data_IF_924770958886
#
_entry.id   IF_924770958886
#
_cell.length_a   1.000
_cell.length_b   1.000
_cell.length_c   1.000
_cell.angle_alpha   90.00
_cell.angle_beta   90.00
_cell.angle_gamma   90.00
#
_symmetry.space_group_name_H-M   'P 1'
#
loop_
_entity.id
_entity.type
_entity.pdbx_description
1 polymer ?
#
# COMPACT_ATOMS: atom_id res chain seq x y z
N UNK A 1 -20.76 57.70 -29.24
CA UNK A 1 -21.11 57.21 -28.06
C UNK A 1 -20.86 55.96 -27.73
N UNK A 2 -19.98 55.45 -27.08
CA UNK A 2 -19.73 54.34 -26.42
C UNK A 2 -21.00 53.79 -25.97
N UNK A 3 -21.25 52.03 -26.46
CA UNK A 3 -21.66 51.38 -25.52
C UNK A 3 -21.46 50.20 -25.37
N UNK A 4 -21.20 49.49 -24.15
CA UNK A 4 -19.89 48.29 -24.25
C UNK A 4 -21.30 47.09 -24.85
N UNK A 5 -20.63 46.06 -25.37
CA UNK A 5 -21.03 44.99 -25.58
C UNK A 5 -20.20 43.86 -24.58
N UNK A 6 -21.26 43.53 -23.34
CA UNK A 6 -20.27 43.03 -22.07
C UNK A 6 -20.05 41.21 -22.82
N UNK A 7 -19.09 40.93 -22.96
CA UNK A 7 -18.45 39.95 -22.95
C UNK A 7 -18.93 39.06 -21.65
N UNK A 8 -19.85 38.44 -21.98
CA UNK A 8 -20.22 37.16 -20.58
C UNK A 8 -18.89 36.05 -20.64
N UNK A 9 -17.90 36.40 -19.94
CA UNK A 9 -16.71 35.34 -19.71
C UNK A 9 -17.14 34.20 -18.77
N UNK A 10 -17.63 33.50 -19.33
CA UNK A 10 -18.17 32.02 -18.96
C UNK A 10 -17.21 31.84 -17.79
N UNK A 11 -16.73 32.26 -16.93
CA UNK A 11 -15.32 31.59 -15.82
C UNK A 11 -16.10 30.98 -15.77
N UNK A 12 -15.87 29.19 -16.27
CA UNK A 12 -16.15 27.98 -16.14
C UNK A 12 -15.66 27.95 -14.24
N UNK A 13 -16.15 27.79 -13.15
CA UNK A 13 -15.43 27.14 -11.73
C UNK A 13 -14.60 25.95 -12.08
N UNK A 14 -13.01 25.82 -12.54
CA UNK A 14 -12.72 24.86 -12.45
C UNK A 14 -12.77 24.41 -11.12
N UNK A 15 -13.65 23.51 -10.97
CA UNK A 15 -13.77 22.59 -9.32
C UNK A 15 -12.25 22.15 -9.55
N UNK A 16 -11.10 22.71 -9.17
CA UNK A 16 -10.58 21.98 -8.84
C UNK A 16 -10.88 21.08 -7.73
N UNK A 17 -11.00 19.97 -7.80
CA UNK A 17 -10.56 18.36 -7.12
C UNK A 17 -9.79 18.29 -6.32
N UNK A 18 -10.26 19.38 -5.34
CA UNK A 18 -9.34 18.92 -4.04
C UNK A 18 -8.66 17.64 -4.07
N UNK A 19 -7.31 17.75 -4.26
CA UNK A 19 -6.43 16.36 -4.48
C UNK A 19 -6.52 15.81 -2.53
N UNK A 20 -7.42 14.34 -2.80
CA UNK A 20 -8.21 13.95 -1.41
C UNK A 20 -7.02 13.61 -1.02
N UNK A 21 -7.17 13.97 0.50
CA UNK A 21 -6.45 14.24 1.95
C UNK A 21 -5.67 13.06 2.24
N UNK A 22 -4.38 13.37 1.50
CA UNK A 22 -3.37 12.54 1.74
C UNK A 22 -2.82 12.49 3.01
N UNK A 23 -3.31 11.27 4.32
CA UNK A 23 -2.85 10.95 5.48
C UNK A 23 -1.54 10.42 5.49
N UNK A 24 -0.56 10.63 5.10
CA UNK A 24 0.64 9.93 5.15
C UNK A 24 1.53 10.33 6.18
N UNK A 25 1.71 9.34 7.41
CA UNK A 25 2.19 9.50 8.59
C UNK A 25 3.54 9.21 8.27
N UNK A 26 4.77 10.37 7.89
CA UNK A 26 5.98 10.31 7.65
C UNK A 26 7.06 9.93 8.88
N UNK A 27 6.33 10.02 10.15
CA UNK A 27 6.49 9.91 11.19
C UNK A 27 6.88 8.41 11.33
N UNK A 28 5.32 7.77 11.48
CA UNK A 28 5.37 6.13 11.66
C UNK A 28 5.88 5.88 10.32
N UNK A 29 6.23 6.41 9.21
CA UNK A 29 7.35 5.56 8.01
C UNK A 29 8.37 5.62 8.44
N UNK A 30 8.85 6.80 8.80
CA UNK A 30 10.71 6.64 9.03
C UNK A 30 11.00 5.94 10.07
N UNK A 31 9.83 6.13 11.41
CA UNK A 31 10.08 4.60 13.01
C UNK A 31 10.10 3.26 12.04
N UNK A 32 9.46 2.85 11.42
CA UNK A 32 9.64 1.59 10.32
C UNK A 32 10.91 1.73 9.79
N UNK A 33 11.02 2.35 9.10
CA UNK A 33 12.10 2.52 8.13
C UNK A 33 13.36 1.63 8.93
N UNK A 34 13.72 3.24 10.07
CA UNK A 34 14.48 2.89 11.04
C UNK A 34 14.90 1.29 11.92
N UNK A 35 13.75 0.90 12.84
CA UNK A 35 13.37 -0.57 13.28
C UNK A 35 13.81 -1.51 12.09
N UNK A 36 13.35 -1.57 10.82
CA UNK A 36 14.06 -2.44 9.62
C UNK A 36 15.39 -2.46 9.53
N UNK A 37 15.67 -1.29 9.04
CA UNK A 37 17.66 -1.23 9.13
C UNK A 37 18.07 -1.97 10.35
N UNK A 38 17.86 -1.63 11.80
CA UNK A 38 18.31 -1.54 12.90
C UNK A 38 18.09 -3.21 12.89
N UNK A 39 17.60 -4.22 12.53
CA UNK A 39 16.88 -5.35 12.64
C UNK A 39 17.57 -6.24 11.82
N UNK A 40 18.04 -5.72 10.14
CA UNK A 40 17.96 -6.67 9.15
C UNK A 40 19.91 -6.70 8.25
N UNK A 41 20.33 -6.37 9.59
CA UNK A 41 21.81 -7.45 9.48
C UNK A 41 22.39 -6.94 8.19
N UNK A 42 22.48 -5.69 7.76
CA UNK A 42 22.71 -5.22 6.58
C UNK A 42 21.80 -5.86 5.03
N UNK A 43 21.04 -6.45 5.03
CA UNK A 43 20.13 -7.14 3.76
C UNK A 43 19.02 -5.77 3.42
N UNK A 44 18.40 -5.13 4.40
CA UNK A 44 18.14 -3.85 3.76
C UNK A 44 18.48 -3.28 3.36
N UNK A 45 18.07 -1.98 2.23
CA UNK A 45 18.52 -0.63 2.02
C UNK A 45 17.70 0.50 1.70
N UNK A 46 18.01 1.83 1.55
CA UNK A 46 16.78 2.66 1.87
C UNK A 46 17.18 3.71 0.73
N UNK A 47 16.13 4.02 0.24
CA UNK A 47 16.59 5.35 -0.29
C UNK A 47 15.24 6.48 -0.15
N UNK A 48 15.62 7.75 0.42
CA UNK A 48 14.91 8.60 0.68
C UNK A 48 14.42 9.28 -0.36
N UNK A 49 15.32 9.60 -1.16
CA UNK A 49 14.49 10.11 -2.07
C UNK A 49 13.46 9.57 -3.30
N UNK A 50 13.31 8.52 -3.03
CA UNK A 50 12.09 8.09 -3.63
C UNK A 50 11.13 7.01 -2.32
N UNK A 51 11.02 7.27 -1.70
CA UNK A 51 10.58 6.66 -0.05
C UNK A 51 10.38 4.94 0.00
N UNK A 52 11.80 4.37 -0.54
CA UNK A 52 11.87 3.41 -1.17
C UNK A 52 12.76 2.45 0.07
N UNK A 53 12.24 1.17 0.52
CA UNK A 53 13.14 0.58 1.24
C UNK A 53 13.51 -1.08 0.70
N UNK A 54 14.55 -1.49 0.34
CA UNK A 54 14.68 -2.46 -0.55
C UNK A 54 14.78 -3.83 0.38
N UNK A 55 14.17 -4.86 0.54
CA UNK A 55 14.95 -5.79 1.15
C UNK A 55 15.41 -7.22 0.28
N UNK A 56 16.56 -7.74 0.39
CA UNK A 56 17.18 -9.47 -0.26
C UNK A 56 17.13 -9.88 0.57
N UNK A 57 16.67 -11.32 0.50
CA UNK A 57 16.67 -12.15 1.45
C UNK A 57 16.50 -13.55 0.71
N UNK A 58 16.09 -14.82 2.08
CA UNK A 58 16.22 -16.07 1.18
C UNK A 58 14.53 -15.98 0.24
N UNK A 59 13.35 -15.61 0.79
CA UNK A 59 12.30 -15.73 0.01
C UNK A 59 12.44 -14.85 -1.33
N UNK A 60 13.05 -13.91 -1.55
CA UNK A 60 13.21 -12.84 -3.24
C UNK A 60 13.64 -11.47 -2.33
N UNK A 61 13.40 -10.55 -3.22
CA UNK A 61 13.32 -9.22 -3.46
C UNK A 61 12.11 -8.51 -2.84
N UNK A 62 12.00 -7.83 -1.84
CA UNK A 62 11.02 -7.12 -1.16
C UNK A 62 11.31 -5.85 -1.36
N UNK A 63 9.88 -4.86 -2.08
CA UNK A 63 10.23 -3.27 -1.65
C UNK A 63 8.98 -2.74 -1.22
N UNK A 64 9.75 -1.71 -0.17
CA UNK A 64 8.16 -1.41 0.58
C UNK A 64 8.23 0.15 0.38
N UNK A 65 7.13 0.47 -0.60
CA UNK A 65 7.37 1.95 -0.70
C UNK A 65 6.53 2.62 0.34
N UNK A 66 7.09 4.22 0.84
CA UNK A 66 6.05 4.97 1.75
C UNK A 66 5.23 6.08 0.53
N UNK A 67 4.58 6.11 -0.41
CA UNK A 67 4.64 6.75 -1.13
C UNK A 67 3.65 6.51 -1.52
N UNK A 68 2.15 6.83 -1.73
CA UNK A 68 1.11 6.91 -2.48
C UNK A 68 -0.09 8.16 -2.07
N UNK A 69 -1.02 8.50 -2.68
CA UNK A 69 -2.11 9.48 -2.52
C UNK A 69 -2.94 8.38 -2.01
N UNK A 70 -2.78 7.30 -1.96
CA UNK A 70 -3.73 6.06 -1.61
C UNK A 70 -3.64 6.39 0.20
N UNK A 71 -4.10 7.87 0.34
CA UNK A 71 -4.47 7.67 2.13
C UNK A 71 -3.71 7.14 3.12
N UNK A 72 -3.17 5.77 3.36
CA UNK A 72 -2.47 5.28 4.42
C UNK A 72 -0.91 5.12 3.66
N UNK A 73 -0.14 5.08 2.55
CA UNK A 73 0.41 5.66 1.50
C UNK A 73 1.43 4.60 1.61
N UNK A 74 1.30 3.33 1.39
CA UNK A 74 2.48 2.03 1.86
C UNK A 74 1.76 1.13 0.95
N UNK A 75 3.00 0.96 -0.19
CA UNK A 75 2.81 -0.58 -1.07
C UNK A 75 4.06 -1.81 -0.85
N UNK A 76 3.77 -2.83 -0.50
CA UNK A 76 4.28 -4.35 -0.24
C UNK A 76 5.03 -4.81 -2.16
N UNK A 77 5.45 -4.42 -2.32
CA UNK A 77 6.14 -5.19 -3.91
C UNK A 77 6.58 -6.49 -3.28
N UNK A 78 6.40 -7.65 -3.54
CA UNK A 78 7.51 -9.23 -3.26
C UNK A 78 8.01 -9.77 -4.44
N UNK A 79 8.76 -9.62 -4.92
CA UNK A 79 9.63 -10.83 -5.99
C UNK A 79 9.85 -11.88 -5.81
N UNK A 80 9.65 -13.20 -5.45
CA UNK A 80 10.01 -14.23 -5.24
C UNK A 80 10.80 -15.09 -6.03
N UNK A 81 11.01 -15.84 -5.34
CA UNK A 81 12.05 -17.28 -6.33
C UNK A 81 11.42 -18.08 -6.72
N UNK A 82 10.45 -18.51 -6.07
CA UNK A 82 9.44 -19.75 -6.45
C UNK A 82 8.03 -19.12 -6.60
N UNK A 83 7.39 -19.53 -7.63
CA UNK A 83 6.24 -19.49 -8.17
C UNK A 83 4.91 -19.51 -6.96
N UNK A 84 4.14 -18.99 -6.85
CA UNK A 84 3.11 -19.29 -5.94
C UNK A 84 1.44 -20.13 -6.89
N UNK A 85 1.57 -21.06 -6.32
CA UNK A 85 0.62 -22.05 -7.35
C UNK A 85 -0.73 -22.22 -6.31
N UNK A 86 -1.24 -21.97 -5.10
CA UNK A 86 -2.12 -22.07 -4.48
C UNK A 86 -2.73 -20.91 -3.40
N UNK A 87 -3.92 -20.47 -3.60
CA UNK A 87 -4.13 -19.67 -2.55
C UNK A 87 -4.01 -19.51 -1.64
N UNK A 88 -3.89 -20.75 -0.53
CA UNK A 88 -3.83 -20.50 0.45
C UNK A 88 -2.24 -20.72 0.93
N UNK A 89 -1.55 -20.71 -0.22
CA UNK A 89 -0.05 -20.12 0.37
C UNK A 89 0.59 -18.97 -0.17
N UNK A 90 -0.74 -18.31 -0.91
CA UNK A 90 -0.12 -16.75 -0.69
C UNK A 90 -1.26 -16.11 0.50
N UNK A 91 -2.15 -16.43 0.53
CA UNK A 91 -2.59 -16.10 2.11
C UNK A 91 -1.85 -16.11 3.22
N UNK A 92 -0.90 -17.51 3.32
CA UNK A 92 -0.06 -17.48 4.54
C UNK A 92 1.21 -16.47 4.25
N UNK A 93 1.53 -16.39 3.14
CA UNK A 93 2.83 -15.27 2.84
C UNK A 93 2.27 -13.64 2.68
N UNK A 94 1.15 -13.84 2.12
CA UNK A 94 0.06 -12.21 2.78
C UNK A 94 0.33 -11.92 4.05
N UNK A 95 0.15 -12.71 5.01
CA UNK A 95 -0.12 -12.65 6.14
C UNK A 95 1.57 -12.46 6.80
N UNK A 96 2.21 -13.10 6.62
CA UNK A 96 4.14 -12.96 7.18
C UNK A 96 4.51 -11.75 6.60
N UNK A 97 4.37 -11.25 4.97
CA UNK A 97 4.43 -10.05 4.75
C UNK A 97 3.90 -8.74 5.44
N UNK A 98 2.65 -8.87 5.53
CA UNK A 98 2.21 -7.87 6.53
C UNK A 98 2.44 -7.63 7.63
N UNK A 99 3.06 -9.09 8.60
CA UNK A 99 3.68 -8.85 10.08
C UNK A 99 4.96 -8.29 9.69
N UNK A 100 5.55 -8.45 9.27
CA UNK A 100 7.01 -8.01 8.89
C UNK A 100 7.28 -6.94 8.32
N UNK A 101 6.28 -6.22 7.30
CA UNK A 101 6.13 -5.02 6.60
C UNK A 101 5.38 -4.15 6.72
N UNK A 102 3.93 -4.89 6.79
CA UNK A 102 2.94 -3.50 7.21
C UNK A 102 1.91 -3.86 8.46
N UNK A 103 2.87 -4.05 9.51
CA UNK A 103 2.29 -3.89 10.94
C UNK A 103 2.10 -2.47 11.12
N UNK A 104 2.95 -1.77 10.76
CA UNK A 104 2.75 0.11 11.41
C UNK A 104 1.64 0.59 10.37
N UNK A 105 0.86 -0.33 9.90
CA UNK A 105 -0.50 0.16 8.89
C UNK A 105 -2.00 -0.22 9.21
N UNK A 106 -1.39 -1.52 9.30
CA UNK A 106 -2.88 -2.44 9.85
C UNK A 106 -2.56 -2.87 10.89
N UNK A 107 -3.86 -4.13 11.66
CA UNK A 107 -3.67 -4.86 12.82
C UNK A 107 -3.18 -6.42 12.26
N UNK A 108 -1.87 -6.45 12.20
CA UNK A 108 -1.89 -8.38 12.09
C UNK A 108 -2.84 -9.30 12.44
N UNK A 109 -3.10 -9.42 13.77
CA UNK A 109 -3.68 -10.09 14.05
C UNK A 109 -5.30 -9.92 13.78
N UNK A 110 -5.75 -8.70 13.24
CA UNK A 110 -7.30 -9.05 12.65
C UNK A 110 -6.93 -9.44 11.26
N UNK A 111 -5.89 -9.03 10.35
CA UNK A 111 -5.94 -9.69 9.46
C UNK A 111 -5.79 -10.83 9.28
N UNK A 112 -5.13 -12.31 10.37
CA UNK A 112 -5.32 -13.40 10.59
C UNK A 112 -6.49 -14.19 10.87
N UNK A 113 -7.49 -12.97 11.45
CA UNK A 113 -8.90 -13.78 11.86
C UNK A 113 -9.97 -13.59 10.60
N UNK A 114 -9.49 -12.52 9.45
CA UNK A 114 -10.02 -12.27 8.45
C UNK A 114 -9.94 -13.44 7.46
N UNK A 115 -8.57 -14.08 7.49
CA UNK A 115 -7.59 -14.67 6.16
C UNK A 115 -8.72 -16.29 7.05
N UNK A 116 -8.35 -16.58 8.55
CA UNK A 116 -9.48 -17.88 9.32
C UNK A 116 -10.73 -17.74 8.90
N UNK A 117 -11.44 -16.60 9.07
CA UNK A 117 -12.94 -16.68 9.21
C UNK A 117 -13.00 -16.37 7.31
N UNK A 118 -12.30 -16.55 6.34
CA UNK A 118 -12.81 -15.85 5.04
C UNK A 118 -13.82 -14.64 4.54
N UNK A 119 -13.13 -13.88 5.61
CA UNK A 119 -13.84 -11.98 5.65
C UNK A 119 -12.78 -11.34 4.60
N UNK A 120 -13.17 -11.73 3.59
CA UNK A 120 -12.18 -10.79 2.19
C UNK A 120 -13.20 -11.22 1.12
N UNK A 121 -12.82 -9.67 -0.12
CA UNK A 121 -13.50 -9.88 -1.01
C UNK A 121 -12.96 -10.54 -2.13
N UNK A 122 -13.17 -11.38 -3.17
CA UNK A 122 -12.68 -11.28 -4.39
C UNK A 122 -12.48 -10.32 -5.22
N UNK A 123 -11.83 -9.67 -5.85
CA UNK A 123 -12.33 -8.01 -6.71
C UNK A 123 -11.56 -8.71 -8.34
N UNK A 124 -11.79 -9.03 -8.79
CA UNK A 124 -10.95 -9.44 -9.76
C UNK A 124 -9.62 -10.70 -9.59
N UNK A 125 -8.56 -9.82 -9.84
CA UNK A 125 -7.31 -10.78 -9.32
C UNK A 125 -7.06 -10.16 -7.79
N UNK A 126 -7.86 -9.59 -7.54
CA UNK A 126 -7.13 -8.95 -5.97
C UNK A 126 -7.98 -9.27 -4.84
N UNK A 127 -7.76 -9.78 -3.73
CA UNK A 127 -7.77 -10.05 -2.56
C UNK A 127 -8.14 -8.70 -1.67
N UNK A 128 -9.59 -8.25 -1.06
CA UNK A 128 -9.73 -7.28 -0.60
C UNK A 128 -9.87 -7.67 0.84
N UNK A 129 -9.43 -6.75 1.87
CA UNK A 129 -9.49 -6.85 3.15
C UNK A 129 -9.95 -5.09 3.84
N UNK A 130 -11.21 -5.41 4.08
CA UNK A 130 -12.06 -4.47 5.14
C UNK A 130 -11.87 -4.15 6.55
N UNK A 131 -10.89 -3.12 6.88
CA UNK A 131 -10.73 -3.49 8.73
C UNK A 131 -11.62 -2.59 9.49
N UNK A 132 -11.11 -1.04 8.30
CA UNK A 132 -12.73 -0.05 9.02
C UNK A 132 -13.69 0.08 7.71
N UNK A 133 -14.65 1.01 7.73
CA UNK A 133 -15.21 2.06 7.23
C UNK A 133 -13.91 2.54 5.95
N UNK A 134 -13.08 3.08 6.78
CA UNK A 134 -12.11 3.41 5.84
C UNK A 134 -10.45 2.98 5.90
N UNK A 135 -10.41 2.09 6.15
CA UNK A 135 -9.21 1.42 6.09
C UNK A 135 -9.19 0.05 5.06
N UNK A 136 -8.75 -0.46 4.18
CA UNK A 136 -8.79 -1.27 2.95
C UNK A 136 -7.43 -1.73 2.93
N UNK A 137 -7.18 -3.34 2.66
CA UNK A 137 -5.57 -3.85 2.35
C UNK A 137 -5.87 -4.30 0.76
N UNK A 138 -5.21 -4.81 -0.49
CA UNK A 138 -5.52 -4.93 -1.72
C UNK A 138 -4.40 -5.99 -1.89
N UNK A 139 -4.63 -7.35 -2.18
CA UNK A 139 -3.62 -7.77 -1.97
C UNK A 139 -3.63 -8.75 -3.28
N UNK A 140 -2.40 -8.77 -4.45
CA UNK A 140 -2.55 -9.63 -5.14
C UNK A 140 -2.03 -10.45 -5.79
N UNK A 141 -1.09 -11.62 -6.26
CA UNK A 141 0.08 -12.53 -6.78
C UNK A 141 -0.33 -12.69 -8.25
N UNK A 142 0.62 -12.76 -9.36
CA UNK A 142 0.93 -13.13 -10.63
C UNK A 142 2.26 -13.44 -10.18
N UNK A 143 2.16 -15.28 -10.49
CA UNK A 143 3.57 -16.01 -10.78
C UNK A 143 4.16 -15.38 -9.65
N UNK A 144 5.17 -14.79 -9.89
CA UNK A 144 6.25 -14.55 -8.65
C UNK A 144 6.11 -13.28 -8.10
N UNK A 145 5.14 -12.44 -8.47
CA UNK A 145 5.02 -11.09 -8.27
C UNK A 145 3.80 -11.41 -6.92
N UNK A 146 4.18 -10.39 -5.73
CA UNK A 146 2.86 -9.94 -5.05
C UNK A 146 3.11 -8.82 -4.69
N UNK A 147 1.55 -8.27 -4.83
CA UNK A 147 1.48 -6.99 -4.60
C UNK A 147 0.66 -6.29 -3.67
N UNK A 148 1.11 -5.92 -2.65
CA UNK A 148 0.08 -5.39 -1.35
C UNK A 148 0.00 -3.82 -1.21
N UNK A 149 -1.29 -3.20 -1.48
CA UNK A 149 -1.08 -1.93 -1.15
C UNK A 149 -2.14 -1.71 0.06
N UNK A 150 -2.01 -0.73 0.77
CA UNK A 150 -2.65 0.05 1.91
C UNK A 150 -3.81 1.17 1.69
N UNK A 151 -4.69 1.87 1.71
CA UNK A 151 -5.58 2.91 1.54
C UNK A 151 -6.50 3.15 2.65
N UNK A 152 -7.33 4.30 2.11
CA UNK A 152 -8.69 4.50 2.97
C UNK A 152 -9.53 4.71 1.54
N UNK A 153 -10.77 3.97 1.98
CA UNK A 153 -12.23 3.59 0.83
C UNK A 153 -12.78 4.72 0.55
#
# INVERSE_FOLDING_TARGET
>A
MSFLLFVFILLFPVVSYSDSYCSYDEGVYSEFVSALLAKDNGKASYNKSTRRVSVKDSLGEIEVVGDGCDHLGGTINATLKVAILREQDFLKLLLSLTEEYGSWLISTPELKEMIENKAWVKEFDEYVFVFSDFVVMRASFEKKLIKVNFGIN
#
